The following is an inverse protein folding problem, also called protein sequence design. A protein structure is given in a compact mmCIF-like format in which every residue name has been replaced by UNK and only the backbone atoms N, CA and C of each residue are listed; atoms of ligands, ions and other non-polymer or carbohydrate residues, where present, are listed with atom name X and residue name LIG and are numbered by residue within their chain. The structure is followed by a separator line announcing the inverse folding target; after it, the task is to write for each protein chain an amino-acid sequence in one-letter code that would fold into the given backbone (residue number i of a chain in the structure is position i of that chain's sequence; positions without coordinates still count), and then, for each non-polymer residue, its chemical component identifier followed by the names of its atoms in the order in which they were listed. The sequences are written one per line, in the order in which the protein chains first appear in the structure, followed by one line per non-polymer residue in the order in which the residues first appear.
data_IF_706570597746
#
_entry.id   IF_706570597746
#
_cell.length_a   1.000
_cell.length_b   1.000
_cell.length_c   1.000
_cell.angle_alpha   90.00
_cell.angle_beta   90.00
_cell.angle_gamma   90.00
#
_symmetry.space_group_name_H-M   'P 1'
#
loop_
_entity.id
_entity.type
_entity.pdbx_description
1 polymer ?
#
# COMPACT_ATOMS: atom_id res chain seq x y z
N UNK A 1 -35.97 22.28 -13.42
CA UNK A 1 -36.26 23.83 -13.82
C UNK A 1 -34.61 23.98 -14.67
N UNK A 2 -35.14 23.59 -15.88
CA UNK A 2 -34.07 24.06 -16.88
C UNK A 2 -34.90 26.04 -17.01
N UNK A 3 -33.78 26.87 -17.22
CA UNK A 3 -34.20 28.30 -17.33
C UNK A 3 -35.32 28.91 -15.96
N UNK A 4 -35.45 28.02 -14.79
CA UNK A 4 -36.75 28.47 -13.83
C UNK A 4 -37.98 28.12 -13.90
N UNK A 5 -38.52 27.43 -14.99
CA UNK A 5 -40.10 26.96 -14.79
C UNK A 5 -39.93 25.83 -14.49
N UNK A 6 -41.01 25.64 -13.54
CA UNK A 6 -42.00 24.46 -13.38
C UNK A 6 -41.85 23.21 -14.47
N UNK A 7 -41.14 21.61 -14.38
CA UNK A 7 -41.96 21.03 -15.41
C UNK A 7 -42.92 21.00 -15.18
N UNK A 8 -43.44 20.97 -16.56
CA UNK A 8 -45.14 20.71 -16.98
C UNK A 8 -45.49 19.32 -17.80
N UNK A 9 -46.24 19.18 -17.37
CA UNK A 9 -46.90 17.75 -18.52
C UNK A 9 -48.75 17.76 -18.38
N UNK A 10 -48.98 16.77 -19.52
CA UNK A 10 -50.44 16.78 -18.95
C UNK A 10 -51.08 16.08 -20.15
N UNK A 11 -51.48 15.45 -19.81
CA UNK A 11 -52.04 13.81 -19.72
C UNK A 11 -53.35 13.89 -19.64
N UNK A 12 -53.76 12.67 -20.82
CA UNK A 12 -54.64 12.52 -21.13
C UNK A 12 -55.77 11.24 -20.54
N UNK A 13 -56.46 10.41 -19.32
CA UNK A 13 -56.98 9.92 -19.00
C UNK A 13 -58.93 9.50 -19.58
N UNK A 14 -58.60 8.37 -20.82
CA UNK A 14 -60.20 7.95 -21.48
C UNK A 14 -60.77 7.61 -20.53
N UNK A 15 -62.56 7.66 -20.74
CA UNK A 15 -63.41 7.57 -20.43
C UNK A 15 -63.83 6.02 -20.85
N UNK A 16 -63.86 5.18 -20.00
CA UNK A 16 -63.98 3.38 -20.95
C UNK A 16 -65.51 3.10 -20.32
N UNK A 17 -66.03 3.77 -20.08
CA UNK A 17 -67.95 3.16 -19.49
C UNK A 17 -67.97 3.54 -17.62
N UNK A 18 -67.02 3.61 -16.88
CA UNK A 18 -67.09 3.41 -15.84
C UNK A 18 -66.03 4.50 -14.78
N UNK A 19 -66.22 4.61 -13.91
CA UNK A 19 -66.20 5.48 -12.62
C UNK A 19 -65.74 4.58 -11.36
N UNK A 20 -63.85 4.53 -10.89
CA UNK A 20 -63.44 5.60 -11.20
C UNK A 20 -62.41 5.43 -12.57
N UNK A 21 -62.30 6.87 -13.13
CA UNK A 21 -61.10 6.11 -14.34
C UNK A 21 -59.67 6.00 -14.22
N UNK A 22 -59.45 5.15 -14.63
CA UNK A 22 -57.65 4.79 -14.25
C UNK A 22 -57.00 5.54 -15.64
N UNK A 23 -55.86 5.50 -14.78
CA UNK A 23 -54.53 5.71 -15.69
C UNK A 23 -54.44 4.37 -16.91
N UNK A 24 -53.98 4.16 -18.00
CA UNK A 24 -53.59 2.67 -18.93
C UNK A 24 -52.59 3.58 -20.09
N UNK A 25 -51.05 3.23 -19.93
CA UNK A 25 -50.67 2.76 -18.45
C UNK A 25 -50.62 3.22 -17.32
N UNK A 26 -50.20 2.22 -16.40
CA UNK A 26 -50.56 2.78 -15.02
C UNK A 26 -49.20 3.84 -14.61
N UNK A 27 -48.37 4.24 -15.23
CA UNK A 27 -47.08 5.00 -14.78
C UNK A 27 -46.80 5.88 -16.16
N UNK A 28 -46.49 7.20 -15.94
CA UNK A 28 -46.30 7.84 -16.92
C UNK A 28 -44.72 8.57 -16.21
N UNK A 29 -43.47 8.52 -17.04
CA UNK A 29 -42.42 8.41 -17.13
C UNK A 29 -42.08 10.07 -17.94
N UNK A 30 -41.66 10.63 -16.86
CA UNK A 30 -40.81 11.96 -17.10
C UNK A 30 -39.39 11.93 -16.97
N UNK A 31 -39.01 12.53 -18.34
CA UNK A 31 -37.02 12.56 -18.09
C UNK A 31 -36.71 13.55 -17.12
N UNK A 32 -35.82 13.79 -16.26
CA UNK A 32 -36.07 14.57 -15.80
C UNK A 32 -33.90 15.44 -16.21
N UNK A 33 -33.61 14.62 -17.07
CA UNK A 33 -32.37 15.10 -17.85
C UNK A 33 -32.23 16.36 -17.66
N UNK A 34 -31.48 17.58 -17.55
CA UNK A 34 -31.04 18.80 -18.01
C UNK A 34 -32.13 19.76 -16.73
N UNK A 35 -32.99 19.20 -15.32
CA UNK A 35 -33.66 20.15 -15.05
C UNK A 35 -32.91 19.66 -13.19
N UNK A 36 -32.78 20.75 -13.07
CA UNK A 36 -32.30 21.17 -11.21
C UNK A 36 -34.06 20.81 -10.74
N UNK A 37 -33.82 20.24 -9.42
CA UNK A 37 -35.19 19.84 -8.56
C UNK A 37 -34.45 20.19 -7.53
N UNK A 38 -35.49 21.18 -6.66
CA UNK A 38 -35.34 22.44 -5.92
C UNK A 38 -36.15 21.99 -4.70
N UNK A 39 -35.71 21.06 -3.62
CA UNK A 39 -36.98 21.06 -2.62
C UNK A 39 -36.66 22.69 -1.77
N UNK A 40 -38.19 22.64 -1.09
CA UNK A 40 -38.07 23.86 0.31
C UNK A 40 -37.28 24.02 0.90
N UNK A 41 -37.51 24.59 2.15
CA UNK A 41 -36.30 24.49 2.90
C UNK A 41 -36.50 23.44 3.95
N UNK A 42 -37.40 22.59 4.10
CA UNK A 42 -38.07 21.30 4.79
C UNK A 42 -37.65 20.25 4.41
N UNK A 43 -36.93 20.43 2.76
CA UNK A 43 -36.54 19.55 2.18
C UNK A 43 -38.18 18.55 1.12
N UNK A 44 -38.74 19.24 0.72
CA UNK A 44 -40.21 19.17 0.72
C UNK A 44 -40.18 19.31 -1.13
N UNK A 45 -40.35 18.39 -1.87
CA UNK A 45 -40.78 18.98 -3.57
C UNK A 45 -42.53 19.04 -3.50
N UNK A 46 -42.71 20.60 -4.32
CA UNK A 46 -44.41 20.55 -4.41
C UNK A 46 -44.27 20.12 -5.67
N UNK A 47 -45.69 19.74 -5.54
CA UNK A 47 -46.37 19.28 -7.16
C UNK A 47 -48.04 19.96 -6.53
N UNK A 48 -47.87 20.50 -8.13
CA UNK A 48 -49.42 21.45 -8.32
C UNK A 48 -50.09 20.59 -9.42
N UNK A 49 -51.30 19.67 -9.51
CA UNK A 49 -51.78 19.29 -10.60
C UNK A 49 -53.09 20.15 -10.88
N UNK A 50 -54.28 20.42 -12.17
CA UNK A 50 -55.49 20.49 -12.36
C UNK A 50 -55.71 19.05 -13.10
N UNK A 51 -56.77 18.81 -12.74
CA UNK A 51 -57.51 17.80 -13.35
C UNK A 51 -58.75 18.68 -13.77
N UNK A 52 -58.69 18.62 -14.79
CA UNK A 52 -60.30 18.80 -15.59
C UNK A 52 -61.18 17.78 -16.56
N UNK A 53 -62.30 17.98 -16.63
CA UNK A 53 -63.28 16.88 -17.02
C UNK A 53 -63.67 17.70 -18.70
N UNK A 54 -63.61 17.10 -19.58
CA UNK A 54 -64.29 16.95 -21.10
C UNK A 54 -64.91 18.37 -21.22
N UNK A 55 -66.08 18.25 -20.14
CA UNK A 55 -67.14 19.18 -20.42
C UNK A 55 -66.22 21.06 -19.90
N UNK A 56 -64.66 21.05 -18.88
CA UNK A 56 -64.29 21.86 -19.02
C UNK A 56 -63.96 22.17 -17.19
N UNK A 57 -64.96 21.18 -16.51
CA UNK A 57 -65.23 21.21 -14.92
C UNK A 57 -63.80 20.85 -14.29
N UNK A 58 -63.63 21.45 -13.22
CA UNK A 58 -62.26 20.57 -12.53
C UNK A 58 -62.88 19.59 -11.88
N UNK A 59 -61.77 18.94 -11.59
CA UNK A 59 -62.06 17.56 -10.98
C UNK A 59 -60.53 16.86 -10.27
N UNK A 60 -60.97 16.10 -8.96
CA UNK A 60 -59.93 16.10 -8.00
C UNK A 60 -59.51 14.26 -8.81
N UNK A 61 -57.69 14.06 -8.16
CA UNK A 61 -57.22 12.78 -8.50
C UNK A 61 -57.55 12.47 -7.30
N UNK A 62 -58.10 10.89 -6.28
CA UNK A 62 -58.20 10.24 -5.51
C UNK A 62 -56.95 9.96 -4.95
N UNK A 63 -56.27 9.23 -6.22
CA UNK A 63 -55.04 9.20 -5.43
C UNK A 63 -53.50 8.95 -6.96
N UNK A 64 -52.76 10.02 -6.23
CA UNK A 64 -51.85 10.10 -7.27
C UNK A 64 -50.07 9.71 -6.44
N UNK A 65 -49.24 9.51 -6.78
CA UNK A 65 -47.83 9.47 -6.12
C UNK A 65 -47.12 9.78 -7.27
N UNK A 66 -45.79 9.86 -6.84
CA UNK A 66 -44.90 9.76 -7.71
C UNK A 66 -43.78 9.24 -6.54
N UNK A 67 -42.76 8.22 -7.80
CA UNK A 67 -41.43 8.09 -7.20
C UNK A 67 -40.42 8.29 -8.59
N UNK A 68 -39.21 8.94 -8.06
CA UNK A 68 -38.39 9.11 -8.51
C UNK A 68 -37.14 8.17 -8.19
N UNK A 69 -37.06 7.59 -9.75
CA UNK A 69 -36.00 6.46 -9.77
C UNK A 69 -34.67 6.65 -10.48
N UNK A 70 -33.77 6.52 -10.72
CA UNK A 70 -32.41 6.39 -11.16
C UNK A 70 -32.11 7.55 -11.77
N UNK A 71 -31.63 8.25 -10.31
CA UNK A 71 -31.65 9.94 -10.32
C UNK A 71 -30.26 9.59 -10.63
N UNK A 72 -29.31 9.99 -11.41
CA UNK A 72 -28.56 11.07 -12.17
C UNK A 72 -28.22 12.04 -11.93
N UNK A 73 -27.39 12.65 -11.33
CA UNK A 73 -26.58 14.50 -11.20
C UNK A 73 -25.97 14.27 -11.11
N UNK A 74 -25.16 15.61 -11.73
CA UNK A 74 -24.54 16.20 -11.73
C UNK A 74 -24.13 17.15 -10.57
N UNK A 75 -24.43 17.41 -9.72
CA UNK A 75 -24.47 18.38 -8.91
C UNK A 75 -25.97 17.82 -7.74
N UNK A 76 -25.30 17.56 -6.39
CA UNK A 76 -26.76 17.11 -5.56
C UNK A 76 -26.36 18.34 -4.30
N UNK A 77 -26.94 19.09 -3.46
CA UNK A 77 -26.62 19.99 -2.55
C UNK A 77 -27.68 19.79 -1.19
N UNK A 78 -27.08 19.81 -0.16
CA UNK A 78 -27.86 19.34 1.18
C UNK A 78 -27.76 18.42 2.39
N UNK A 79 -28.33 17.64 2.82
CA UNK A 79 -27.78 16.66 4.12
C UNK A 79 -27.66 15.11 3.34
N UNK A 80 -26.37 14.65 3.38
CA UNK A 80 -25.85 13.54 2.48
C UNK A 80 -25.76 12.48 4.05
N UNK A 81 -26.59 13.05 4.97
CA UNK A 81 -26.49 11.84 5.88
C UNK A 81 -25.47 10.80 6.36
N UNK A 82 -25.60 10.32 7.35
CA UNK A 82 -24.30 9.27 7.86
C UNK A 82 -24.22 8.44 6.99
N UNK A 83 -23.41 7.91 5.56
CA UNK A 83 -23.31 7.07 4.86
C UNK A 83 -22.07 6.36 4.81
N UNK A 84 -21.83 5.27 5.00
CA UNK A 84 -20.81 4.37 4.95
C UNK A 84 -20.37 4.24 3.46
N UNK A 85 -19.11 4.30 3.04
CA UNK A 85 -18.29 4.19 1.12
C UNK A 85 -17.02 3.94 1.79
N UNK A 86 -17.60 2.00 1.02
CA UNK A 86 -15.91 1.13 1.09
C UNK A 86 -14.51 1.29 0.40
N UNK A 87 -14.18 1.35 0.83
CA UNK A 87 -12.18 2.03 0.38
C UNK A 87 -11.78 0.54 -0.19
N UNK A 88 -12.35 -0.68 0.11
CA UNK A 88 -11.67 -2.08 -0.64
C UNK A 88 -10.42 -1.64 0.63
N UNK A 89 -10.01 -3.54 0.07
CA UNK A 89 -8.64 -3.34 0.89
C UNK A 89 -7.90 -3.57 -0.13
N UNK A 90 -6.13 -3.26 0.53
CA UNK A 90 -5.47 -3.68 -0.56
C UNK A 90 -4.39 -4.04 0.19
N UNK A 91 -2.87 -4.02 -0.55
CA UNK A 91 -1.84 -4.95 0.08
C UNK A 91 -0.26 -4.21 -0.53
N UNK A 92 0.66 -3.71 0.41
CA UNK A 92 1.45 -3.42 0.07
C UNK A 92 2.93 -4.45 0.37
N UNK A 93 3.30 -5.21 -0.48
CA UNK A 93 4.25 -6.12 -0.71
C UNK A 93 5.51 -5.56 -0.09
N UNK A 94 6.71 -5.46 0.56
CA UNK A 94 7.77 -5.23 0.85
C UNK A 94 8.79 -6.54 0.56
N UNK A 95 9.58 -5.98 -0.76
CA UNK A 95 10.53 -6.54 -1.42
C UNK A 95 11.72 -7.21 -0.60
N UNK A 96 11.92 -6.04 -0.33
CA UNK A 96 13.27 -6.11 0.83
C UNK A 96 13.21 -7.65 2.03
N UNK A 97 12.71 -7.94 1.98
CA UNK A 97 12.37 -9.16 2.42
C UNK A 97 12.30 -10.90 1.74
N UNK A 98 11.68 -10.52 0.62
CA UNK A 98 11.64 -11.38 -0.23
C UNK A 98 12.74 -12.70 -0.57
N UNK A 99 14.04 -12.34 -0.39
CA UNK A 99 15.03 -13.13 -0.28
C UNK A 99 15.71 -13.67 0.89
N UNK A 100 14.57 -13.51 2.20
CA UNK A 100 15.17 -13.76 3.88
C UNK A 100 15.02 -14.94 4.06
N UNK A 101 16.02 -15.51 4.90
CA UNK A 101 15.93 -17.02 5.34
C UNK A 101 16.40 -17.10 6.41
N UNK A 102 16.92 -16.35 7.17
CA UNK A 102 16.95 -15.92 9.22
C UNK A 102 17.63 -14.45 9.17
N UNK A 103 17.48 -14.43 10.63
CA UNK A 103 18.08 -13.08 11.26
C UNK A 103 17.26 -12.38 11.02
N UNK A 104 17.21 -10.79 12.04
CA UNK A 104 16.93 -9.90 12.40
C UNK A 104 17.30 -8.23 11.77
N UNK A 105 16.15 -7.55 11.06
CA UNK A 105 16.71 -6.07 10.80
C UNK A 105 15.59 -5.14 11.62
N UNK A 106 16.18 -4.24 12.44
CA UNK A 106 15.60 -3.13 13.32
C UNK A 106 15.84 -2.07 12.42
N UNK A 107 14.79 -1.50 12.37
CA UNK A 107 14.50 0.04 12.15
C UNK A 107 14.50 1.12 12.72
N UNK A 108 15.45 2.28 12.75
CA UNK A 108 14.91 3.07 14.06
C UNK A 108 14.18 4.50 14.26
N UNK A 109 13.28 4.37 12.67
CA UNK A 109 12.29 5.37 12.65
C UNK A 109 11.46 5.17 11.25
N UNK A 110 10.94 4.01 11.47
CA UNK A 110 9.61 3.87 10.35
C UNK A 110 8.31 4.43 10.27
N UNK A 111 7.99 4.80 9.68
CA UNK A 111 7.14 5.87 9.07
C UNK A 111 5.84 5.13 7.95
N UNK A 112 4.75 5.43 8.31
CA UNK A 112 3.78 4.70 7.21
C UNK A 112 2.58 6.26 6.91
N UNK A 113 3.02 6.97 6.02
CA UNK A 113 2.23 8.18 5.37
C UNK A 113 0.83 7.50 4.70
N UNK A 114 0.04 8.68 5.04
CA UNK A 114 -1.36 8.75 4.60
C UNK A 114 -1.89 10.09 3.72
N UNK A 115 -1.87 9.71 2.76
CA UNK A 115 -2.40 11.07 1.94
C UNK A 115 -4.09 10.83 1.72
N UNK A 116 -5.17 11.13 1.99
CA UNK A 116 -6.34 11.54 1.77
C UNK A 116 -6.59 12.76 1.30
N UNK A 117 -6.63 12.51 -0.39
CA UNK A 117 -7.60 13.03 -1.41
C UNK A 117 -8.99 13.04 -1.37
N UNK A 118 -9.55 14.19 -0.66
CA UNK A 118 -11.14 14.49 -0.82
C UNK A 118 -12.10 15.51 -1.49
N UNK A 119 -12.73 14.93 -2.38
CA UNK A 119 -13.79 16.45 -3.20
C UNK A 119 -14.93 16.21 -2.49
N UNK A 120 -15.84 15.21 -1.93
CA UNK A 120 -16.77 15.46 -1.06
C UNK A 120 -16.68 16.72 -0.46
N UNK A 121 -17.84 17.82 -0.61
CA UNK A 121 -18.10 18.60 -0.04
C UNK A 121 -18.74 18.45 1.30
N UNK A 122 -18.67 17.07 1.81
CA UNK A 122 -19.25 17.20 3.45
C UNK A 122 -18.16 16.16 3.94
N UNK A 123 -18.17 16.42 6.04
CA UNK A 123 -17.57 16.57 7.19
C UNK A 123 -17.67 14.61 6.25
N UNK A 124 -16.07 13.93 6.17
CA UNK A 124 -15.98 12.73 6.05
C UNK A 124 -14.67 11.77 6.96
N UNK A 125 -15.13 11.06 7.43
CA UNK A 125 -13.62 10.73 8.27
C UNK A 125 -13.62 8.82 8.23
N UNK A 126 -12.19 8.86 8.09
CA UNK A 126 -11.79 7.19 7.73
C UNK A 126 -12.82 6.27 8.91
N UNK A 127 -12.94 4.98 8.26
CA UNK A 127 -12.91 4.13 9.26
C UNK A 127 -12.02 2.97 9.16
N UNK A 128 -10.75 2.75 10.09
CA UNK A 128 -10.00 2.07 9.71
C UNK A 128 -10.50 0.52 10.26
N UNK A 129 -10.66 -0.48 8.97
CA UNK A 129 -11.16 -2.10 9.05
C UNK A 129 -10.66 -2.98 9.89
N UNK A 130 -9.21 -2.80 9.41
CA UNK A 130 -7.58 -3.36 9.54
C UNK A 130 -6.72 -2.97 9.12
N UNK A 131 -5.46 -3.02 9.43
CA UNK A 131 -4.32 -2.84 9.31
C UNK A 131 -3.16 -3.81 10.12
N UNK A 132 -2.71 -4.38 8.96
CA UNK A 132 -2.48 -5.86 9.54
C UNK A 132 -0.91 -5.96 8.84
N UNK A 133 0.35 -6.45 9.73
CA UNK A 133 1.50 -6.92 8.97
C UNK A 133 1.84 -7.93 9.24
N UNK A 134 2.11 -8.51 8.12
CA UNK A 134 2.47 -10.33 8.19
C UNK A 134 4.03 -10.08 7.75
N UNK A 135 4.82 -11.00 8.62
CA UNK A 135 5.98 -11.38 8.21
C UNK A 135 6.46 -12.37 7.82
N UNK A 136 7.72 -12.23 7.86
CA UNK A 136 8.47 -13.93 6.75
C UNK A 136 8.30 -15.10 8.15
N UNK A 137 7.88 -15.12 8.87
CA UNK A 137 8.05 -15.61 10.15
C UNK A 137 6.10 -16.36 10.05
N UNK A 138 5.25 -15.70 9.55
CA UNK A 138 4.22 -16.22 9.47
C UNK A 138 3.12 -15.62 10.35
N UNK A 139 3.54 -14.99 11.35
CA UNK A 139 3.21 -14.27 12.33
C UNK A 139 2.20 -13.08 11.41
N UNK A 140 0.56 -12.65 12.47
CA UNK A 140 0.34 -11.54 11.83
C UNK A 140 0.13 -10.40 13.06
N UNK A 141 0.30 -9.33 12.72
CA UNK A 141 0.67 -8.42 14.29
C UNK A 141 -0.26 -6.98 13.48
N UNK A 142 -0.46 -6.52 14.54
CA UNK A 142 -2.19 -5.17 14.08
C UNK A 142 -1.21 -4.04 14.20
N UNK A 143 -1.01 -3.13 13.38
CA UNK A 143 -0.98 -1.36 13.93
C UNK A 143 -2.23 -1.29 14.65
N UNK A 144 -1.13 -0.75 15.86
CA UNK A 144 -2.15 -0.22 17.07
C UNK A 144 -2.09 1.66 16.96
N UNK A 145 -3.16 2.21 17.13
CA UNK A 145 -3.05 3.48 17.09
C UNK A 145 -4.28 4.21 17.66
N UNK A 146 -4.44 5.58 18.14
CA UNK A 146 -5.77 6.05 18.74
C UNK A 146 -6.37 6.35 17.05
N UNK A 147 -5.49 6.90 16.16
CA UNK A 147 -5.96 7.06 14.79
C UNK A 147 -6.79 5.81 14.03
N UNK A 148 -6.52 4.48 14.34
CA UNK A 148 -7.36 3.60 14.06
C UNK A 148 -8.51 3.63 14.82
N UNK A 149 -8.32 3.52 16.04
CA UNK A 149 -9.72 3.80 17.07
C UNK A 149 -10.52 4.82 16.65
N UNK A 150 -10.16 5.95 16.61
CA UNK A 150 -10.81 7.63 16.33
C UNK A 150 -11.16 7.53 14.77
N UNK A 151 -10.61 7.39 14.18
CA UNK A 151 -10.34 7.35 12.81
C UNK A 151 -10.11 9.08 12.56
N UNK A 152 -9.78 8.98 10.95
CA UNK A 152 -8.76 10.52 10.76
C UNK A 152 -10.09 11.03 9.75
N UNK A 153 -10.13 12.57 10.35
CA UNK A 153 -10.50 13.59 9.48
C UNK A 153 -10.13 13.91 8.32
N UNK A 154 -10.93 14.41 7.21
CA UNK A 154 -10.68 14.29 5.84
C UNK A 154 -11.00 15.77 6.41
N UNK A 155 -9.43 16.39 5.21
CA UNK A 155 -10.08 18.03 4.95
C UNK A 155 -10.86 17.49 3.58
N UNK A 156 -12.07 18.68 3.74
CA UNK A 156 -12.89 18.91 2.54
C UNK A 156 -13.42 20.07 1.67
N UNK A 157 -13.77 20.41 0.83
CA UNK A 157 -14.16 21.58 0.10
C UNK A 157 -15.34 21.89 0.48
N UNK A 158 -15.28 23.44 0.76
CA UNK A 158 -16.65 24.41 1.32
C UNK A 158 -17.51 24.09 -0.04
N UNK A 159 -18.38 25.06 0.13
CA UNK A 159 -19.66 25.22 -0.94
C UNK A 159 -18.79 26.73 -2.19
N UNK A 160 -18.30 27.12 -1.58
CA UNK A 160 -17.13 28.04 -2.79
C UNK A 160 -15.87 27.48 -3.06
N UNK A 161 -16.10 26.05 -3.37
CA UNK A 161 -14.58 25.25 -3.40
C UNK A 161 -15.21 24.14 -4.27
N UNK A 162 -16.50 24.09 -5.08
CA UNK A 162 -17.07 23.18 -5.71
C UNK A 162 -16.59 22.46 -7.04
N UNK A 163 -16.17 20.93 -6.93
CA UNK A 163 -15.48 20.44 -8.19
C UNK A 163 -13.86 20.77 -7.58
N UNK A 164 -13.29 21.26 -6.34
CA UNK A 164 -11.74 21.39 -5.65
C UNK A 164 -11.91 19.62 -5.01
N UNK A 165 -10.58 19.26 -4.87
CA UNK A 165 -10.24 18.29 -3.65
C UNK A 165 -9.54 18.84 -2.73
N UNK A 166 -9.64 18.63 -1.48
CA UNK A 166 -8.52 18.98 -0.31
C UNK A 166 -8.16 17.89 -0.18
N UNK A 167 -6.54 17.90 0.24
CA UNK A 167 -5.34 16.84 0.89
C UNK A 167 -5.42 17.27 2.18
N UNK A 168 -5.73 15.84 2.90
CA UNK A 168 -5.20 15.44 4.12
C UNK A 168 -3.81 14.59 4.46
N UNK A 169 -2.92 14.90 5.09
CA UNK A 169 -1.57 14.33 5.41
C UNK A 169 -1.69 13.77 6.47
N UNK A 170 -1.16 12.22 6.83
CA UNK A 170 -1.11 11.79 8.09
C UNK A 170 -0.22 11.07 8.06
N UNK A 171 0.63 10.49 9.08
CA UNK A 171 1.65 10.08 9.28
C UNK A 171 1.65 8.85 10.60
N UNK A 172 1.85 7.53 10.41
CA UNK A 172 2.10 6.54 11.94
C UNK A 172 3.32 6.59 11.82
N UNK A 173 3.60 7.08 13.33
CA UNK A 173 5.59 7.17 13.69
C UNK A 173 5.25 6.50 15.11
N UNK A 174 6.34 6.48 15.71
CA UNK A 174 6.70 5.65 16.90
C UNK A 174 5.93 6.67 18.39
N UNK A 175 5.82 7.73 18.04
CA UNK A 175 5.17 8.59 18.97
C UNK A 175 3.64 8.28 18.87
N UNK A 176 3.01 8.01 17.87
CA UNK A 176 1.51 7.61 17.20
C UNK A 176 1.05 6.71 17.21
N UNK A 177 1.58 5.45 18.14
CA UNK A 177 1.54 3.95 17.26
C UNK A 177 2.68 3.22 17.38
N UNK A 178 2.18 1.89 17.43
CA UNK A 178 3.64 0.47 17.66
C UNK A 178 3.73 0.18 16.33
N UNK A 179 4.27 0.86 15.27
CA UNK A 179 4.66 1.12 14.24
C UNK A 179 6.38 0.38 14.13
N UNK A 180 7.30 0.70 15.17
CA UNK A 180 8.41 0.83 15.81
C UNK A 180 8.23 -1.19 15.98
N UNK A 181 7.47 -1.63 16.95
CA UNK A 181 7.12 -3.09 16.92
C UNK A 181 6.81 -4.19 15.71
N UNK A 182 6.25 -3.44 14.72
CA UNK A 182 5.22 -4.27 13.80
C UNK A 182 6.50 -4.35 12.51
N UNK A 183 6.43 -2.93 11.98
CA UNK A 183 7.99 -3.00 11.24
C UNK A 183 8.68 -3.40 11.35
N UNK A 184 9.69 -3.38 12.92
CA UNK A 184 10.93 -4.44 13.36
C UNK A 184 10.83 -5.69 13.25
N UNK A 185 9.35 -6.31 12.78
CA UNK A 185 9.40 -7.62 12.98
C UNK A 185 9.29 -8.55 11.68
N UNK A 186 10.50 -8.05 11.08
CA UNK A 186 10.55 -8.33 9.37
C UNK A 186 9.54 -8.39 8.46
N UNK A 187 8.76 -7.66 7.98
CA UNK A 187 7.95 -7.30 7.77
C UNK A 187 7.64 -7.52 6.09
N UNK A 188 6.84 -9.05 5.58
CA UNK A 188 6.79 -9.10 4.17
C UNK A 188 5.85 -8.32 3.19
N UNK A 189 4.64 -7.98 3.94
CA UNK A 189 3.62 -7.18 3.79
C UNK A 189 2.66 -6.31 4.51
N UNK A 190 1.65 -5.30 4.07
CA UNK A 190 1.15 -4.54 4.90
C UNK A 190 -0.05 -4.60 4.41
N UNK A 191 -1.41 -4.92 5.07
CA UNK A 191 -2.57 -5.00 4.66
C UNK A 191 -3.63 -4.20 5.06
N UNK A 192 -4.27 -3.49 4.44
CA UNK A 192 -5.17 -2.54 5.15
C UNK A 192 -6.19 -2.57 4.40
N UNK A 193 -7.33 -1.89 5.22
CA UNK A 193 -8.70 -1.56 5.06
C UNK A 193 -9.47 -0.37 5.25
N UNK A 194 -9.54 0.45 4.64
CA UNK A 194 -10.23 1.79 4.78
C UNK A 194 -11.40 2.67 4.36
N UNK A 195 -12.24 2.75 4.83
CA UNK A 195 -13.53 2.86 4.35
C UNK A 195 -13.80 4.60 4.94
N UNK A 196 -14.86 5.38 4.13
CA UNK A 196 -14.70 6.71 4.43
C UNK A 196 -16.24 6.65 4.71
N UNK A 197 -16.72 7.38 6.12
CA UNK A 197 -17.93 7.97 6.19
C UNK A 197 -18.27 9.47 6.60
N UNK A 198 -19.27 9.33 5.50
CA UNK A 198 -19.64 10.98 4.89
C UNK A 198 -20.59 11.29 6.63
N UNK A 199 -20.29 12.15 6.79
CA UNK A 199 -21.01 12.69 8.22
C UNK A 199 -21.05 11.96 9.48
N UNK A 200 -20.08 11.69 10.10
CA UNK A 200 -19.59 10.45 11.14
C UNK A 200 -20.46 11.38 12.08
N UNK A 201 -20.76 12.57 12.73
CA UNK A 201 -21.15 13.09 13.51
C UNK A 201 -22.67 13.32 13.49
N UNK A 202 -23.34 12.57 12.49
CA UNK A 202 -24.94 12.87 11.84
C UNK A 202 -25.36 13.85 11.78
N UNK A 203 -24.62 15.15 12.20
CA UNK A 203 -25.00 16.66 12.25
C UNK A 203 -25.77 17.21 10.80
N UNK A 204 -27.35 17.41 11.73
CA UNK A 204 -28.16 17.96 10.47
C UNK A 204 -28.33 19.07 9.94
N UNK A 205 -27.21 19.85 10.54
CA UNK A 205 -27.81 21.03 10.38
C UNK A 205 -26.20 21.12 9.27
N UNK A 206 -25.61 21.03 9.00
CA UNK A 206 -24.73 20.64 7.85
C UNK A 206 -24.93 20.57 6.39
N UNK A 207 -24.94 21.54 5.77
CA UNK A 207 -25.64 21.34 4.57
C UNK A 207 -24.10 20.96 3.34
N UNK A 208 -23.83 20.50 2.76
CA UNK A 208 -22.68 20.16 1.90
C UNK A 208 -23.49 20.14 0.32
N UNK A 209 -21.78 19.24 -0.96
CA UNK A 209 -22.12 19.21 -1.64
C UNK A 209 -22.04 17.63 -2.49
N UNK A 210 -21.81 17.10 -3.60
CA UNK A 210 -21.11 16.05 -3.99
C UNK A 210 -21.98 15.81 -5.73
N UNK A 211 -20.68 15.95 -6.35
CA UNK A 211 -20.79 16.45 -8.11
C UNK A 211 -21.02 14.50 -8.63
N UNK A 212 -21.09 14.45 -9.51
CA UNK A 212 -20.79 13.40 -10.41
C UNK A 212 -19.53 12.69 -10.25
N UNK A 213 -18.37 13.55 -10.43
CA UNK A 213 -16.60 13.17 -10.03
C UNK A 213 -16.73 13.04 -8.76
N UNK A 214 -17.38 13.30 -7.74
CA UNK A 214 -16.95 13.20 -6.90
C UNK A 214 -16.60 12.00 -6.29
N UNK A 215 -15.05 12.18 -5.70
CA UNK A 215 -14.90 10.46 -4.76
C UNK A 215 -13.86 11.49 -4.02
N UNK A 216 -12.90 10.11 -3.00
CA UNK A 216 -11.69 10.09 -2.02
C UNK A 216 -11.10 9.62 -2.74
N UNK A 217 -9.77 9.26 -2.32
CA UNK A 217 -8.67 8.38 -2.68
C UNK A 217 -7.17 8.38 -1.36
N UNK A 218 -7.42 6.85 -1.10
CA UNK A 218 -6.38 7.16 -0.38
C UNK A 218 -5.31 6.39 -0.11
N UNK A 219 -3.79 7.04 -0.66
CA UNK A 219 -2.58 6.52 -1.41
C UNK A 219 -1.78 6.24 0.63
N UNK A 220 -1.23 5.38 0.74
CA UNK A 220 -0.67 4.87 1.50
C UNK A 220 0.72 4.51 1.23
N UNK A 221 2.04 4.99 1.72
CA UNK A 221 3.59 4.87 1.39
C UNK A 221 3.96 4.47 2.88
N UNK A 222 4.68 3.56 2.81
CA UNK A 222 5.79 2.92 3.83
C UNK A 222 7.27 3.26 3.66
N UNK A 223 7.72 4.43 4.27
CA UNK A 223 8.77 4.77 5.15
C UNK A 223 9.79 3.65 5.43
N UNK A 224 10.34 2.52 5.03
CA UNK A 224 12.02 2.01 5.96
C UNK A 224 13.22 2.86 5.60
N UNK A 225 13.49 3.49 6.54
CA UNK A 225 14.81 4.24 6.30
C UNK A 225 15.58 3.07 6.85
N UNK A 226 17.07 2.91 5.97
CA UNK A 226 18.07 2.42 5.75
C UNK A 226 19.39 3.14 7.46
N UNK A 227 18.59 3.38 8.46
CA UNK A 227 18.94 3.44 9.47
C UNK A 227 18.19 2.79 10.82
N UNK A 228 19.30 1.68 11.05
CA UNK A 228 18.75 0.45 11.97
C UNK A 228 19.94 -0.59 12.38
N UNK A 229 19.67 -1.64 12.88
CA UNK A 229 20.56 -2.38 12.94
C UNK A 229 20.04 -4.04 12.38
N UNK A 230 21.07 -4.70 12.24
CA UNK A 230 20.57 -6.15 11.64
C UNK A 230 21.45 -6.92 12.32
N UNK A 231 21.38 -8.76 12.52
CA UNK A 231 21.73 -9.48 12.96
C UNK A 231 21.78 -10.92 12.12
N UNK A 232 22.56 -10.97 11.59
CA UNK A 232 22.60 -12.24 10.94
C UNK A 232 21.31 -12.33 10.06
N UNK A 233 21.18 -11.46 8.87
CA UNK A 233 20.11 -11.34 8.16
C UNK A 233 20.91 -11.92 6.95
N UNK A 234 20.28 -12.96 6.52
CA UNK A 234 20.57 -13.93 5.36
C UNK A 234 20.07 -13.45 4.19
N UNK A 235 20.90 -13.86 3.20
CA UNK A 235 20.27 -14.03 1.89
C UNK A 235 20.82 -14.43 1.14
N UNK A 236 20.09 -15.49 -0.04
CA UNK A 236 21.09 -16.30 -1.14
C UNK A 236 20.57 -15.87 -2.30
N UNK A 237 21.65 -15.88 -3.29
CA UNK A 237 22.27 -15.61 -4.24
C UNK A 237 22.51 -16.87 -5.32
N UNK A 238 22.46 -17.22 -6.75
CA UNK A 238 22.78 -18.03 -7.45
C UNK A 238 23.28 -17.74 -8.98
N UNK A 239 24.54 -18.22 -9.15
CA UNK A 239 25.28 -17.70 -10.50
C UNK A 239 26.21 -18.60 -10.92
N UNK A 240 25.82 -19.05 -11.97
CA UNK A 240 26.28 -19.90 -13.22
C UNK A 240 27.83 -19.72 -13.55
N UNK A 241 28.61 -21.23 -12.73
CA UNK A 241 30.13 -21.15 -13.15
C UNK A 241 30.52 -22.65 -14.15
N UNK A 242 31.76 -22.36 -14.65
CA UNK A 242 32.29 -23.50 -15.99
C UNK A 242 33.80 -24.02 -15.48
N UNK A 243 34.11 -24.82 -14.81
CA UNK A 243 35.24 -25.55 -14.41
C UNK A 243 35.94 -26.79 -15.57
N UNK A 244 35.33 -26.63 -16.86
CA UNK A 244 35.38 -27.82 -17.23
C UNK A 244 36.71 -27.51 -18.13
N UNK A 245 37.38 -26.46 -18.66
CA UNK A 245 38.21 -25.88 -19.36
C UNK A 245 39.64 -26.58 -18.18
N UNK A 246 39.59 -26.42 -17.28
CA UNK A 246 41.05 -26.72 -16.31
C UNK A 246 41.18 -28.16 -15.84
N UNK A 247 42.61 -28.62 -16.51
CA UNK A 247 43.02 -29.57 -16.54
C UNK A 247 44.20 -29.98 -15.82
N UNK A 248 44.72 -30.93 -14.71
CA UNK A 248 46.09 -31.39 -14.25
C UNK A 248 46.46 -30.59 -13.00
N UNK A 249 45.37 -29.54 -12.14
CA UNK A 249 45.44 -28.79 -11.53
C UNK A 249 45.95 -29.37 -10.06
N UNK A 250 47.63 -28.90 -9.38
CA UNK A 250 48.35 -29.41 -8.23
C UNK A 250 47.83 -28.75 -7.43
N UNK A 251 47.24 -27.52 -7.04
CA UNK A 251 47.06 -26.67 -6.24
C UNK A 251 45.90 -25.32 -6.49
N UNK A 252 44.92 -25.10 -5.98
CA UNK A 252 43.86 -24.08 -6.11
C UNK A 252 43.87 -23.43 -4.82
N UNK A 253 43.96 -21.55 -5.23
CA UNK A 253 44.01 -20.73 -3.90
C UNK A 253 43.12 -19.69 -4.36
N UNK A 254 41.35 -19.60 -4.12
CA UNK A 254 40.70 -18.71 -3.83
C UNK A 254 41.29 -17.41 -3.24
N UNK A 255 41.30 -16.05 -4.29
CA UNK A 255 41.68 -15.25 -3.72
C UNK A 255 40.32 -13.96 -3.46
N UNK A 256 39.73 -13.65 -2.32
CA UNK A 256 38.54 -12.75 -1.90
C UNK A 256 39.44 -11.47 -1.45
N UNK A 257 39.06 -10.27 -2.19
CA UNK A 257 39.60 -9.21 -2.19
C UNK A 257 37.94 -8.41 -1.67
N UNK A 258 37.64 -7.70 -0.53
CA UNK A 258 36.38 -7.07 -0.16
C UNK A 258 36.77 -6.03 0.11
N UNK A 259 36.45 -4.48 -0.27
CA UNK A 259 36.47 -2.97 0.06
C UNK A 259 35.38 -2.80 0.71
N UNK A 260 34.79 -2.17 1.75
CA UNK A 260 34.13 -2.59 2.58
C UNK A 260 33.83 -0.75 3.09
N UNK A 261 32.58 0.02 2.52
CA UNK A 261 32.48 1.74 2.83
C UNK A 261 31.07 1.28 3.77
N UNK A 262 30.50 0.23 3.70
CA UNK A 262 29.05 -0.13 4.70
C UNK A 262 29.38 -0.65 5.85
N UNK A 263 28.59 0.24 7.17
CA UNK A 263 28.81 -0.28 8.43
C UNK A 263 27.86 -1.85 8.37
N UNK A 264 28.62 -2.55 7.95
CA UNK A 264 27.88 -4.17 7.71
C UNK A 264 29.39 -5.57 7.87
N UNK A 265 28.94 -5.88 8.48
CA UNK A 265 29.99 -7.62 8.72
C UNK A 265 28.99 -8.41 7.80
N UNK A 266 30.10 -8.89 6.84
CA UNK A 266 29.38 -10.19 6.06
C UNK A 266 30.19 -11.37 6.39
N UNK A 267 29.39 -12.46 6.53
CA UNK A 267 29.89 -13.73 6.31
C UNK A 267 29.17 -14.33 4.71
N UNK A 268 30.49 -14.88 4.70
CA UNK A 268 29.51 -15.26 2.91
C UNK A 268 30.39 -16.75 3.06
N UNK A 269 29.46 -17.60 2.21
CA UNK A 269 29.82 -19.05 1.71
C UNK A 269 29.36 -19.37 0.67
N UNK A 270 29.97 -20.25 -0.31
CA UNK A 270 29.88 -20.54 -1.57
C UNK A 270 29.83 -22.16 -1.48
N UNK A 271 28.53 -22.59 -2.31
CA UNK A 271 28.21 -23.70 -2.39
C UNK A 271 28.38 -24.15 -3.57
N UNK A 272 29.19 -25.05 -4.27
CA UNK A 272 29.03 -25.51 -5.80
C UNK A 272 28.35 -26.84 -5.85
N UNK A 273 27.41 -26.51 -7.32
CA UNK A 273 26.25 -27.51 -7.43
C UNK A 273 26.60 -27.51 -8.80
N UNK A 274 26.13 -29.37 -8.99
CA UNK A 274 25.79 -30.14 -10.53
C UNK A 274 24.79 -29.20 -10.91
N UNK A 275 24.34 -29.85 -12.52
CA UNK A 275 23.56 -29.29 -13.14
C UNK A 275 21.98 -29.80 -12.34
N UNK A 276 22.01 -30.74 -11.68
CA UNK A 276 20.74 -31.44 -11.39
C UNK A 276 20.42 -30.67 -9.83
N UNK A 277 21.23 -29.66 -9.06
CA UNK A 277 21.37 -28.93 -8.04
C UNK A 277 22.09 -29.35 -6.81
N UNK A 278 23.01 -30.72 -6.79
CA UNK A 278 23.35 -31.40 -5.69
C UNK A 278 24.16 -30.42 -5.73
N UNK A 279 24.67 -30.28 -3.88
CA UNK A 279 25.60 -29.54 -3.46
C UNK A 279 27.16 -31.02 -3.45
N UNK A 280 28.31 -30.34 -4.57
CA UNK A 280 29.49 -30.98 -4.50
C UNK A 280 30.29 -30.44 -3.68
N UNK A 281 30.66 -29.15 -3.30
CA UNK A 281 31.35 -28.99 -2.08
C UNK A 281 31.54 -27.87 -1.61
N UNK A 282 32.08 -27.13 -0.95
CA UNK A 282 31.63 -25.44 -0.28
C UNK A 282 32.76 -24.71 -0.60
N UNK A 283 33.13 -23.29 -1.00
CA UNK A 283 34.53 -23.09 -0.79
C UNK A 283 35.40 -22.70 1.01
N UNK A 284 34.04 -22.63 1.61
CA UNK A 284 34.72 -22.39 3.31
C UNK A 284 34.47 -23.87 4.02
N UNK A 285 35.57 -24.36 4.74
CA UNK A 285 35.36 -25.70 5.69
C UNK A 285 34.27 -25.51 6.57
N UNK A 286 34.18 -24.01 7.06
CA UNK A 286 33.02 -23.15 8.21
C UNK A 286 32.75 -21.82 7.84
N UNK A 287 31.19 -21.21 7.46
CA UNK A 287 30.81 -20.52 7.73
C UNK A 287 31.96 -19.40 8.42
N UNK A 288 32.82 -18.27 7.49
CA UNK A 288 33.09 -17.21 8.55
C UNK A 288 32.90 -15.61 7.61
N UNK A 289 33.43 -14.55 8.76
CA UNK A 289 32.89 -13.41 8.81
C UNK A 289 34.25 -13.17 7.26
N UNK A 290 34.28 -12.87 6.18
CA UNK A 290 34.74 -12.73 5.39
C UNK A 290 35.48 -11.36 5.34
N UNK A 291 34.04 -10.59 5.17
CA UNK A 291 34.00 -9.20 5.29
C UNK A 291 33.92 -8.12 6.25
N UNK A 292 34.37 -7.83 6.56
CA UNK A 292 34.66 -6.49 8.25
C UNK A 292 33.58 -5.33 8.03
N UNK A 293 32.86 -5.15 9.06
CA UNK A 293 32.18 -4.20 9.04
C UNK A 293 33.24 -2.64 9.05
N UNK A 294 32.97 -1.12 8.23
CA UNK A 294 33.57 -0.42 8.01
C UNK A 294 33.72 0.50 9.73
N UNK A 295 34.19 1.11 10.32
CA UNK A 295 34.75 1.73 11.43
C UNK A 295 33.39 2.54 11.44
N UNK A 296 32.49 2.58 12.86
CA UNK A 296 31.74 4.13 12.74
C UNK A 296 32.12 4.78 14.11
N UNK A 297 31.85 6.24 13.81
CA UNK A 297 31.56 7.24 15.24
C UNK A 297 30.39 6.60 16.08
N UNK A 298 30.08 7.51 17.34
CA UNK A 298 29.33 7.01 18.40
C UNK A 298 27.79 7.44 17.81
N UNK A 299 27.68 7.72 16.60
CA UNK A 299 26.10 8.25 15.99
C UNK A 299 26.10 6.87 15.17
N UNK A 300 26.77 5.93 14.86
CA UNK A 300 26.60 4.46 14.16
C UNK A 300 26.91 5.36 12.11
N UNK A 301 27.58 6.46 12.27
CA UNK A 301 27.83 6.80 11.02
C UNK A 301 29.34 6.55 10.85
N UNK A 302 29.42 5.74 9.19
CA UNK A 302 30.97 5.38 8.73
C UNK A 302 32.01 6.61 9.02
N UNK A 303 33.55 6.47 9.43
CA UNK A 303 34.45 7.34 9.33
C UNK A 303 35.54 6.79 8.64
N UNK A 304 35.32 5.47 7.78
CA UNK A 304 36.13 5.20 7.06
C UNK A 304 35.90 4.02 6.17
N UNK A 305 36.88 3.54 5.73
CA UNK A 305 36.53 2.21 4.88
C UNK A 305 37.47 0.96 5.50
N UNK A 306 37.00 0.02 5.37
CA UNK A 306 37.99 -1.73 5.56
C UNK A 306 38.30 -2.22 4.41
N UNK A 307 39.28 -2.62 4.50
CA UNK A 307 39.97 -3.46 3.52
C UNK A 307 39.91 -5.15 3.68
N UNK A 308 39.82 -6.41 3.41
CA UNK A 308 40.35 -7.31 3.37
C UNK A 308 40.78 -8.24 2.54
N UNK A 309 41.71 -8.90 2.33
CA UNK A 309 42.29 -10.35 1.42
C UNK A 309 42.27 -11.32 2.11
N UNK A 310 41.40 -12.13 1.87
CA UNK A 310 41.47 -13.27 2.19
C UNK A 310 42.09 -14.30 1.03
N UNK A 311 43.34 -15.52 1.58
CA UNK A 311 43.53 -16.33 0.90
C UNK A 311 43.18 -17.87 1.35
N UNK A 312 42.14 -18.60 0.35
CA UNK A 312 41.52 -19.52 0.70
C UNK A 312 42.46 -20.67 0.07
N UNK A 313 42.62 -21.74 0.67
CA UNK A 313 43.12 -22.84 -0.10
C UNK A 313 42.39 -23.50 0.21
N UNK A 314 42.59 -24.00 -1.01
CA UNK A 314 41.67 -25.05 -1.97
C UNK A 314 42.40 -26.62 -2.44
N UNK A 315 42.32 -27.50 -1.58
CA UNK A 315 42.89 -28.84 -2.43
C UNK A 315 42.51 -29.37 -3.51
N UNK A 316 43.32 -30.07 -3.95
CA UNK A 316 43.29 -30.84 -5.37
C UNK A 316 42.13 -31.51 -5.30
N UNK A 317 42.01 -32.21 -4.84
CA UNK A 317 40.86 -33.19 -4.19
C UNK A 317 40.04 -32.60 -3.72
N UNK A 318 39.52 -31.65 -3.49
CA UNK A 318 38.20 -31.17 -3.26
C UNK A 318 38.25 -30.13 -4.75
N UNK A 319 39.12 -29.63 -5.62
CA UNK A 319 38.92 -29.29 -6.80
C UNK A 319 38.40 -30.12 -7.97
N UNK A 320 38.80 -31.27 -7.86
CA UNK A 320 38.32 -32.42 -8.53
C UNK A 320 36.90 -33.11 -8.55
N UNK A 321 35.95 -32.61 -7.05
CA UNK A 321 34.98 -32.69 -6.81
C UNK A 321 33.85 -31.84 -7.65
N UNK A 322 34.56 -30.37 -7.77
CA UNK A 322 33.49 -29.32 -8.22
C UNK A 322 34.20 -29.09 -9.41
N UNK A 323 34.80 -29.68 -10.12
CA UNK A 323 34.99 -29.47 -11.28
C UNK A 323 33.59 -29.87 -12.65
N UNK A 324 32.60 -30.69 -12.00
CA UNK A 324 31.38 -30.84 -12.25
C UNK A 324 30.28 -29.29 -12.15
N UNK A 325 30.46 -28.65 -11.53
CA UNK A 325 29.62 -28.02 -10.96
C UNK A 325 29.36 -26.55 -12.22
N UNK A 326 28.08 -26.31 -12.12
CA UNK A 326 27.57 -25.53 -13.12
C UNK A 326 27.02 -24.18 -12.61
N UNK A 327 27.07 -24.51 -11.42
CA UNK A 327 26.18 -23.60 -10.31
C UNK A 327 27.00 -23.08 -8.96
N UNK A 328 27.04 -22.11 -8.39
CA UNK A 328 27.34 -21.79 -7.27
C UNK A 328 26.36 -20.81 -6.74
N UNK A 329 25.94 -21.05 -5.18
CA UNK A 329 25.16 -20.56 -4.74
C UNK A 329 25.92 -20.13 -3.35
N UNK A 330 25.74 -18.48 -3.14
CA UNK A 330 25.77 -17.62 -2.02
C UNK A 330 25.10 -17.60 -1.08
N UNK A 331 25.80 -17.83 0.02
CA UNK A 331 25.06 -17.45 1.12
C UNK A 331 25.59 -16.63 1.78
N UNK A 332 25.21 -15.42 1.68
CA UNK A 332 25.63 -13.67 2.60
C UNK A 332 24.90 -13.90 3.64
N UNK A 333 25.59 -13.35 4.76
CA UNK A 333 24.62 -13.26 6.05
C UNK A 333 25.53 -11.93 6.35
N UNK A 334 24.75 -10.72 7.14
CA UNK A 334 24.80 -9.37 7.31
C UNK A 334 24.44 -9.13 8.50
N UNK A 335 25.91 -8.65 9.61
CA UNK A 335 25.46 -7.93 10.73
C UNK A 335 25.43 -6.65 11.06
N UNK A 336 25.22 -5.20 11.71
CA UNK A 336 25.93 -4.26 11.96
C UNK A 336 26.51 -4.35 12.50
N UNK A 337 27.55 -3.01 13.30
CA UNK A 337 29.21 -3.19 13.95
C UNK A 337 28.58 -3.85 15.17
N UNK A 338 29.19 -4.34 16.52
CA UNK A 338 29.37 -4.76 17.13
C UNK A 338 28.24 -5.99 17.58
N UNK A 339 28.35 -7.09 16.26
CA UNK A 339 27.39 -8.41 16.24
C UNK A 339 25.69 -7.87 16.34
N UNK A 340 25.66 -6.43 15.46
CA UNK A 340 23.88 -6.77 15.70
C UNK A 340 23.30 -5.47 16.59
N UNK A 341 24.28 -5.02 17.35
CA UNK A 341 23.80 -4.13 18.73
C UNK A 341 24.06 -2.84 18.36
N UNK A 342 24.37 -2.10 17.50
CA UNK A 342 24.35 -1.03 17.43
C UNK A 342 23.72 -0.52 16.16
N UNK A 343 22.98 0.56 16.05
CA UNK A 343 22.40 1.00 14.67
C UNK A 343 22.88 2.15 14.21
N UNK A 344 22.62 1.69 13.22
CA UNK A 344 24.18 2.46 11.73
C UNK A 344 22.59 3.20 10.85
N UNK A 345 23.41 3.68 10.18
CA UNK A 345 22.93 4.82 9.07
C UNK A 345 24.02 4.37 7.89
N UNK A 346 23.01 3.83 6.88
CA UNK A 346 24.29 3.62 5.77
C UNK A 346 23.73 4.60 4.43
N UNK A 347 24.75 5.30 3.72
CA UNK A 347 24.30 6.98 2.89
C UNK A 347 24.42 6.16 1.60
N UNK A 348 24.00 6.78 0.22
CA UNK A 348 23.68 6.09 -1.01
C UNK A 348 25.11 6.69 -1.68
N UNK A 349 26.01 6.85 -0.83
CA UNK A 349 27.65 7.23 -1.51
C UNK A 349 28.45 5.73 -1.01
N UNK A 350 28.02 5.09 -0.48
CA UNK A 350 28.28 3.97 0.40
C UNK A 350 28.42 2.67 -0.24
N UNK A 351 29.60 1.98 -0.60
CA UNK A 351 29.52 0.96 -1.66
C UNK A 351 30.30 -0.46 -1.08
N UNK A 352 30.29 -1.84 -1.72
CA UNK A 352 30.70 -2.54 -0.92
C UNK A 352 31.25 -3.43 -2.23
N UNK A 353 32.55 -3.95 -2.59
CA UNK A 353 33.28 -4.41 -3.70
C UNK A 353 33.77 -5.36 -3.17
N UNK A 354 33.51 -6.51 -3.38
CA UNK A 354 33.78 -8.16 -3.50
C UNK A 354 33.99 -8.80 -4.52
N UNK A 355 35.05 -9.10 -4.58
CA UNK A 355 36.38 -10.01 -5.73
C UNK A 355 36.31 -11.32 -5.43
N UNK A 356 36.16 -11.98 -6.40
CA UNK A 356 36.59 -12.92 -5.49
C UNK A 356 37.36 -13.62 -7.08
N UNK A 357 38.37 -14.38 -6.87
CA UNK A 357 39.32 -14.51 -8.31
C UNK A 357 39.90 -16.20 -7.39
N UNK A 358 40.54 -17.00 -8.74
CA UNK A 358 41.00 -18.13 -8.66
C UNK A 358 42.34 -18.23 -9.31
N UNK A 359 42.97 -18.96 -7.84
CA UNK A 359 44.61 -18.87 -8.89
C UNK A 359 44.96 -20.11 -8.65
N UNK A 360 45.52 -20.99 -9.64
CA UNK A 360 45.69 -22.38 -10.34
C UNK A 360 47.40 -22.16 -10.23
N UNK A 361 47.63 -23.76 -9.87
CA UNK A 361 49.20 -23.72 -9.80
C UNK A 361 49.04 -25.61 -10.67
N UNK A 362 49.61 -25.38 -11.62
CA UNK A 362 49.49 -27.01 -12.81
C UNK A 362 51.08 -27.24 -12.24
#
# INVERSE_FOLDING_TARGET
KPNGDPLQFTHFLNYMGSTPVYMFPPVIQVDLAGHKLIADENGNLTVVYEAIRAGGQRDTLHNFFMSLSNIEFSYAEGYFGNQLHDGGRDTIEIEFFENWTRGNVYFEDPKIYINVFNSFGVPTRSIVNLFLINTVEGEVLSLESQYIEDGINFAYPTLDEVGEEKVTHFSFTKDNSNIDEVLGSNPLSIDYDVDAITNPDSITAIRGFIVDDSHYTVNVEVELPIHGRASGFAAIDTFDLDFSGYDEIKEVEFKLLAKNELPLDIGLQLYFLDEEGAVLDSLLADPQKLVKAAPIDGEGIVTGVEENVEYIPFPADRFEKIKGATKAVMNAAFSTNNNGETSVQVYIDQYLDVSIGMKLKT
#
